data_IF_685195018659
#
_entry.id   IF_685195018659
#
_cell.length_a   1.000
_cell.length_b   1.000
_cell.length_c   1.000
_cell.angle_alpha   90.00
_cell.angle_beta   90.00
_cell.angle_gamma   90.00
#
_symmetry.space_group_name_H-M   'P 1'
#
loop_
_entity.id
_entity.type
_entity.pdbx_description
1 polymer ?
#
# COMPACT_ATOMS: atom_id res chain seq x y z
N UNK A 1 -1.70 -2.05 24.26
CA UNK A 1 -2.13 -2.51 22.82
C UNK A 1 -1.29 -2.14 22.07
N UNK A 2 -1.29 -3.08 21.04
CA UNK A 2 -0.66 -3.26 19.64
C UNK A 2 -1.39 -2.99 18.64
N UNK A 3 -1.12 -1.98 17.71
CA UNK A 3 -1.65 -2.00 16.40
C UNK A 3 -1.23 -1.33 15.14
N UNK A 4 -1.41 -1.14 14.05
CA UNK A 4 -1.33 -0.72 12.86
C UNK A 4 -2.31 0.43 12.62
N UNK A 5 -1.04 1.43 12.41
CA UNK A 5 -2.10 3.05 11.71
C UNK A 5 -2.92 2.68 10.13
N UNK A 6 -3.71 2.48 10.37
CA UNK A 6 -4.19 2.30 8.77
C UNK A 6 -4.95 3.76 7.96
N UNK A 7 -5.14 4.88 8.75
CA UNK A 7 -5.60 6.49 8.08
C UNK A 7 -4.53 7.17 9.40
N UNK A 8 -4.73 8.24 8.79
CA UNK A 8 -4.47 9.77 9.61
C UNK A 8 -5.29 10.28 8.59
N UNK A 9 -6.03 11.39 9.36
CA UNK A 9 -6.93 12.74 9.01
C UNK A 9 -7.27 13.63 10.34
N UNK A 10 -6.83 14.71 9.55
CA UNK A 10 -6.52 15.99 10.93
C UNK A 10 -6.06 16.18 12.16
N UNK A 11 -5.22 15.03 12.04
CA UNK A 11 -4.63 14.92 13.53
C UNK A 11 -5.21 13.46 14.29
N UNK A 12 -5.87 13.44 13.91
CA UNK A 12 -6.46 11.86 14.32
C UNK A 12 -6.14 10.51 13.33
N UNK A 13 -5.36 9.36 14.11
CA UNK A 13 -4.70 7.96 13.49
C UNK A 13 -6.11 7.46 13.58
N UNK A 14 -6.05 6.67 13.07
CA UNK A 14 -6.99 4.70 12.76
C UNK A 14 -6.24 4.29 13.27
N UNK A 15 -6.39 3.43 14.04
CA UNK A 15 -5.04 2.24 14.41
C UNK A 15 -5.98 0.90 14.50
N UNK A 16 -5.58 -0.19 13.77
CA UNK A 16 -6.30 -1.57 13.51
C UNK A 16 -5.49 -1.98 14.59
N UNK A 17 -6.48 -2.99 15.60
CA UNK A 17 -5.64 -3.37 17.04
C UNK A 17 -5.72 -4.87 16.67
N UNK A 18 -3.81 -5.23 16.95
CA UNK A 18 -3.47 -6.56 16.39
C UNK A 18 -3.39 -7.72 17.31
N UNK A 19 -3.70 -6.97 18.75
CA UNK A 19 -3.39 -7.88 19.94
C UNK A 19 -4.33 -9.24 19.71
N UNK A 20 -3.93 -10.43 20.71
CA UNK A 20 -5.01 -11.34 20.54
C UNK A 20 -5.86 -10.95 21.53
N UNK A 21 -7.27 -11.64 21.26
CA UNK A 21 -8.34 -11.59 22.34
C UNK A 21 -9.65 -10.96 21.42
N UNK A 22 -10.50 -10.24 22.33
CA UNK A 22 -11.78 -9.78 21.68
C UNK A 22 -11.62 -8.68 21.22
N UNK A 23 -10.53 -7.79 21.19
CA UNK A 23 -10.12 -6.45 20.37
C UNK A 23 -9.41 -6.40 19.00
N UNK A 24 -8.99 -7.84 18.44
CA UNK A 24 -8.41 -8.45 17.07
C UNK A 24 -9.44 -8.09 16.44
N UNK A 25 -8.85 -6.77 15.26
CA UNK A 25 -9.74 -6.49 13.85
C UNK A 25 -10.54 -5.03 14.41
N UNK A 26 -10.55 -4.97 15.58
CA UNK A 26 -11.32 -3.20 16.25
C UNK A 26 -10.18 -1.97 15.76
N UNK A 27 -10.76 -1.05 14.89
CA UNK A 27 -10.09 0.09 14.91
C UNK A 27 -10.88 0.79 16.05
N UNK A 28 -9.33 1.74 16.47
CA UNK A 28 -9.78 2.85 17.31
C UNK A 28 -8.75 4.12 16.55
N UNK A 29 -9.96 4.80 16.97
CA UNK A 29 -9.58 6.69 16.69
C UNK A 29 -8.81 6.68 17.55
N UNK A 30 -7.47 7.44 17.39
CA UNK A 30 -6.30 7.44 18.27
C UNK A 30 -5.54 8.96 18.28
N UNK A 31 -5.31 9.98 19.06
CA UNK A 31 -4.78 11.17 19.30
C UNK A 31 -3.38 10.63 19.77
N UNK A 32 -2.06 11.41 18.51
CA UNK A 32 -0.84 11.96 18.85
C UNK A 32 -0.20 12.00 19.98
N UNK A 33 0.37 11.82 21.36
CA UNK A 33 1.13 12.67 22.06
C UNK A 33 1.87 13.33 22.01
N UNK A 34 1.68 14.49 21.92
CA UNK A 34 2.63 15.73 21.42
C UNK A 34 4.43 15.51 21.88
N UNK A 35 4.29 14.26 22.19
CA UNK A 35 6.08 13.86 22.66
C UNK A 35 6.48 13.72 20.98
N UNK A 36 5.62 13.03 19.71
CA UNK A 36 6.43 13.01 18.80
C UNK A 36 6.24 13.97 18.02
N UNK A 37 6.22 15.26 18.11
CA UNK A 37 6.34 16.24 17.80
C UNK A 37 8.00 17.04 18.52
N UNK A 38 8.15 16.40 19.56
CA UNK A 38 9.47 17.14 19.45
C UNK A 38 10.42 16.19 19.30
N UNK A 39 10.22 14.61 18.72
CA UNK A 39 11.31 13.42 18.43
C UNK A 39 11.20 13.89 16.80
N UNK A 40 10.40 15.10 16.41
CA UNK A 40 10.41 15.10 14.80
C UNK A 40 10.31 13.93 13.81
N UNK A 41 9.39 12.39 14.88
CA UNK A 41 8.84 11.76 14.23
C UNK A 41 7.18 11.68 14.37
N UNK A 42 7.05 11.80 12.72
CA UNK A 42 5.90 12.36 12.66
C UNK A 42 5.19 10.66 12.10
N UNK A 43 3.51 10.34 13.10
CA UNK A 43 2.89 9.27 12.55
C UNK A 43 2.63 9.25 11.15
N UNK A 44 2.84 7.83 10.64
CA UNK A 44 2.26 7.42 9.39
C UNK A 44 1.24 6.39 9.42
N UNK A 45 0.63 6.05 8.08
CA UNK A 45 0.21 5.29 7.58
C UNK A 45 0.58 3.94 7.78
N UNK A 46 0.86 3.08 8.03
CA UNK A 46 1.62 1.86 8.04
C UNK A 46 2.51 1.63 9.25
N UNK A 47 1.92 2.82 10.13
CA UNK A 47 3.38 2.19 11.47
C UNK A 47 2.46 1.42 12.42
N UNK A 48 3.48 0.68 12.64
CA UNK A 48 3.08 -0.05 14.12
C UNK A 48 3.32 0.62 15.43
N UNK A 49 2.43 0.62 16.35
CA UNK A 49 1.96 1.40 17.37
C UNK A 49 1.88 0.73 18.91
N UNK A 50 1.92 1.09 19.74
CA UNK A 50 1.64 0.61 20.93
C UNK A 50 0.58 2.14 21.54
N UNK A 51 -0.62 1.69 21.80
CA UNK A 51 -1.65 2.27 22.33
C UNK A 51 -2.07 2.10 23.64
N UNK A 52 -2.91 3.32 23.98
CA UNK A 52 -3.31 3.36 25.45
C UNK A 52 -5.36 3.53 25.09
N UNK A 53 -6.46 2.48 25.21
CA UNK A 53 -6.99 2.42 25.26
C UNK A 53 -7.83 3.38 26.25
N UNK A 54 -8.62 4.56 25.67
CA UNK A 54 -9.15 5.61 26.54
C UNK A 54 -10.74 5.10 27.04
N UNK A 55 -11.41 4.98 25.88
CA UNK A 55 -12.78 4.16 26.02
C UNK A 55 -12.57 3.51 24.78
N UNK A 56 -13.37 1.93 25.55
CA UNK A 56 -13.89 0.99 24.88
C UNK A 56 -15.08 0.87 24.19
N UNK A 57 -16.05 1.70 24.67
CA UNK A 57 -16.90 1.42 24.03
C UNK A 57 -17.22 2.53 22.85
N UNK A 58 -16.78 3.57 22.66
CA UNK A 58 -16.30 4.51 21.69
C UNK A 58 -15.23 4.50 20.88
N UNK A 59 -14.06 2.76 21.07
CA UNK A 59 -13.25 2.43 20.64
C UNK A 59 -12.28 4.09 20.37
N UNK A 60 -12.00 4.96 21.24
CA UNK A 60 -11.11 5.61 21.42
C UNK A 60 -9.75 5.45 22.18
N UNK A 61 -8.59 6.02 21.76
CA UNK A 61 -7.53 5.94 22.28
C UNK A 61 -6.15 6.96 21.75
N UNK A 62 -4.87 6.79 22.40
CA UNK A 62 -3.60 7.49 22.44
C UNK A 62 -2.76 6.22 21.95
N UNK A 63 -2.59 7.10 20.81
CA UNK A 63 -0.98 6.20 20.89
C UNK A 63 0.23 6.75 21.76
N UNK A 64 0.73 6.15 22.39
CA UNK A 64 1.99 5.62 23.14
C UNK A 64 2.92 6.11 22.32
N UNK A 65 3.36 4.71 21.82
CA UNK A 65 5.01 5.20 20.93
C UNK A 65 4.38 4.29 20.13
N UNK A 66 5.28 5.15 19.06
CA UNK A 66 5.59 4.19 17.41
C UNK A 66 6.88 3.49 17.44
N UNK A 67 6.36 2.07 17.26
CA UNK A 67 7.82 0.86 16.91
C UNK A 67 8.38 1.16 15.85
N UNK A 68 9.45 0.66 16.14
CA UNK A 68 10.51 0.83 14.95
C UNK A 68 10.24 0.56 13.54
N UNK A 69 10.32 1.28 12.49
CA UNK A 69 9.82 0.94 10.90
C UNK A 69 10.78 -0.23 10.56
N UNK A 70 10.67 -0.89 9.41
CA UNK A 70 11.48 -1.70 8.87
C UNK A 70 11.62 -0.83 7.49
N UNK A 71 10.82 -0.12 6.84
CA UNK A 71 10.76 0.76 5.81
C UNK A 71 9.59 2.14 5.69
N UNK A 72 10.36 3.25 5.49
CA UNK A 72 9.21 4.38 5.48
C UNK A 72 9.76 5.27 3.95
N UNK A 73 8.59 5.53 2.96
CA UNK A 73 8.40 5.62 1.88
C UNK A 73 7.92 7.50 2.25
N UNK A 74 8.94 8.40 1.09
CA UNK A 74 8.35 9.88 1.19
C UNK A 74 7.35 10.09 0.20
N UNK A 75 6.87 9.26 -1.02
CA UNK A 75 5.72 9.27 -1.98
C UNK A 75 5.20 7.93 -2.16
N UNK A 76 3.74 7.22 -1.99
CA UNK A 76 3.66 7.88 -0.93
C UNK A 76 3.74 7.89 0.74
N UNK A 77 3.66 8.80 1.77
CA UNK A 77 4.40 9.11 3.37
C UNK A 77 3.52 7.98 3.73
N UNK A 78 3.98 6.94 3.45
CA UNK A 78 3.75 5.44 4.58
C UNK A 78 4.97 4.73 5.42
N UNK A 79 4.92 3.89 6.52
CA UNK A 79 5.81 3.10 6.75
C UNK A 79 5.04 1.92 6.39
N UNK A 80 6.08 1.05 6.68
CA UNK A 80 6.51 -0.71 7.09
C UNK A 80 5.28 -1.41 5.61
N UNK A 81 6.20 -0.90 4.75
CA UNK A 81 5.57 -1.36 3.49
C UNK A 81 6.40 -2.59 3.13
N UNK A 82 5.56 -3.71 2.75
CA UNK A 82 6.60 -4.80 2.28
C UNK A 82 6.68 -5.26 0.66
N UNK A 83 6.26 -4.72 0.18
CA UNK A 83 6.37 -4.01 -1.23
C UNK A 83 5.11 -3.14 -1.84
N UNK A 84 5.09 -2.56 -3.36
CA UNK A 84 4.71 -1.81 -4.23
C UNK A 84 4.27 -2.88 -4.95
N UNK A 85 2.66 -2.34 -5.61
CA UNK A 85 1.94 -2.71 -6.57
C UNK A 85 1.68 -1.54 -7.58
N UNK A 86 2.58 -1.93 -8.81
CA UNK A 86 2.39 -0.62 -9.50
C UNK A 86 1.28 -0.75 -11.10
N UNK A 87 0.15 -0.06 -10.65
CA UNK A 87 -0.97 -0.06 -11.73
C UNK A 87 -1.01 0.33 -13.12
N UNK A 88 -0.78 -0.42 -13.92
CA UNK A 88 -0.81 0.79 -15.52
C UNK A 88 -1.88 -0.41 -16.18
N UNK A 89 -2.67 0.47 -16.84
CA UNK A 89 -3.51 -0.16 -17.97
C UNK A 89 -2.78 -0.23 -19.50
N UNK A 90 -3.04 -1.15 -20.02
CA UNK A 90 -2.24 -1.54 -21.53
C UNK A 90 -3.12 -1.01 -22.18
N UNK A 91 -3.84 -0.43 -22.54
CA UNK A 91 -4.64 0.57 -23.65
C UNK A 91 -5.07 2.10 -23.03
N UNK A 92 -5.96 1.90 -22.05
CA UNK A 92 -6.87 3.22 -22.24
C UNK A 92 -6.49 3.35 -20.55
N UNK A 93 -6.02 4.32 -19.93
CA UNK A 93 -5.00 5.32 -20.83
C UNK A 93 -3.75 4.49 -21.20
N UNK A 94 -3.40 5.21 -22.46
CA UNK A 94 -2.02 4.66 -23.28
C UNK A 94 -1.31 4.72 -22.10
N UNK A 95 -0.22 3.61 -21.54
CA UNK A 95 0.81 3.47 -21.12
C UNK A 95 1.82 4.36 -20.78
N UNK A 96 2.08 5.40 -19.92
CA UNK A 96 3.45 6.17 -19.85
C UNK A 96 4.42 5.36 -19.44
N UNK A 97 5.35 4.75 -20.48
CA UNK A 97 6.06 3.70 -19.93
C UNK A 97 7.61 4.87 -18.97
N UNK A 98 7.58 5.95 -19.44
CA UNK A 98 8.75 7.13 -18.19
C UNK A 98 8.21 6.91 -16.96
N UNK A 99 6.89 6.97 -16.91
CA UNK A 99 6.56 7.18 -15.59
C UNK A 99 6.04 5.94 -14.51
N UNK A 100 6.19 4.73 -15.19
CA UNK A 100 6.10 3.57 -14.73
C UNK A 100 8.04 3.57 -14.34
N UNK A 101 8.87 3.55 -15.12
CA UNK A 101 9.75 3.58 -14.61
C UNK A 101 10.51 4.24 -13.46
N UNK A 102 9.71 5.87 -13.53
CA UNK A 102 10.50 6.30 -12.62
C UNK A 102 9.58 5.67 -10.98
N UNK A 103 8.57 5.34 -11.20
CA UNK A 103 7.96 4.48 -10.01
C UNK A 103 9.06 3.14 -9.43
N UNK A 104 9.26 2.41 -10.64
CA UNK A 104 9.87 1.04 -10.27
C UNK A 104 11.91 1.90 -9.56
N UNK A 105 12.17 2.83 -10.01
CA UNK A 105 13.66 3.32 -9.56
C UNK A 105 13.45 4.11 -8.39
N UNK A 106 11.70 5.14 -8.36
CA UNK A 106 11.88 5.34 -6.68
C UNK A 106 11.69 4.15 -5.99
N UNK A 107 10.92 3.28 -6.33
CA UNK A 107 10.87 2.09 -4.97
C UNK A 107 12.19 1.41 -4.70
N UNK A 108 13.03 0.69 -5.75
CA UNK A 108 14.69 0.20 -5.91
C UNK A 108 15.01 1.15 -4.76
N UNK A 109 15.05 2.53 -5.09
CA UNK A 109 16.17 3.05 -4.08
C UNK A 109 15.82 3.38 -2.56
N UNK A 110 14.72 2.92 -2.41
CA UNK A 110 14.33 2.42 -1.19
C UNK A 110 14.35 0.69 -0.43
N UNK A 111 14.88 -0.05 -1.59
CA UNK A 111 14.65 -1.66 -1.12
C UNK A 111 13.33 -1.81 -1.78
N UNK A 112 12.39 -1.29 -1.92
CA UNK A 112 10.69 -2.02 -1.85
C UNK A 112 10.84 -2.84 -3.01
N UNK A 113 10.35 -3.88 -2.74
CA UNK A 113 9.99 -4.90 -4.36
C UNK A 113 8.75 -4.59 -4.85
N UNK A 114 8.83 -4.18 -6.54
CA UNK A 114 8.07 -3.94 -7.26
C UNK A 114 7.33 -5.21 -8.09
N UNK A 115 5.79 -5.72 -7.73
CA UNK A 115 5.31 -6.21 -9.03
C UNK A 115 4.32 -5.02 -9.89
N UNK A 116 4.57 -4.93 -11.18
CA UNK A 116 3.78 -4.33 -12.23
C UNK A 116 2.28 -4.89 -12.32
N UNK A 117 1.25 -4.60 -12.95
CA UNK A 117 0.30 -5.05 -12.94
C UNK A 117 -0.26 -4.51 -14.24
N UNK A 118 -0.44 -5.10 -15.45
CA UNK A 118 -0.85 -4.69 -16.09
C UNK A 118 -2.68 -4.69 -16.52
N UNK A 119 -3.20 -3.75 -15.80
CA UNK A 119 -4.78 -3.84 -15.78
C UNK A 119 -5.25 -3.72 -17.66
N UNK A 120 -6.55 -3.95 -17.68
CA UNK A 120 -7.57 -3.69 -18.42
C UNK A 120 -6.86 -4.94 -19.85
N UNK A 121 -6.60 -6.24 -19.54
CA UNK A 121 -6.71 -6.92 -20.61
C UNK A 121 -7.95 -7.36 -21.49
N UNK A 122 -8.74 -7.12 -20.87
CA UNK A 122 -9.76 -7.56 -21.67
C UNK A 122 -10.00 -6.39 -23.22
N UNK A 123 -9.83 -5.15 -22.83
CA UNK A 123 -9.36 -5.09 -24.25
C UNK A 123 -8.20 -3.86 -24.60
N UNK A 124 -7.56 -5.13 -24.68
CA UNK A 124 -6.15 -5.59 -25.94
C UNK A 124 -6.19 -5.94 -27.11
N UNK A 125 -7.26 -5.65 -27.73
CA UNK A 125 -7.05 -6.22 -29.45
C UNK A 125 -5.86 -6.10 -30.25
N UNK A 126 -4.61 -5.35 -29.62
CA UNK A 126 -3.25 -5.64 -30.47
C UNK A 126 -2.51 -6.92 -29.41
N UNK A 127 -2.97 -7.27 -28.53
CA UNK A 127 -2.12 -8.44 -27.74
C UNK A 127 -0.68 -7.72 -27.08
N UNK A 128 -0.86 -6.27 -26.72
CA UNK A 128 0.72 -5.68 -26.45
C UNK A 128 0.99 -5.85 -24.75
N UNK A 129 0.03 -6.48 -24.29
CA UNK A 129 0.40 -6.97 -22.85
C UNK A 129 1.75 -8.13 -22.91
N UNK A 130 1.77 -9.03 -23.88
CA UNK A 130 2.94 -9.83 -23.81
C UNK A 130 4.29 -9.00 -23.77
N UNK A 131 4.24 -7.76 -24.76
CA UNK A 131 5.22 -7.38 -24.75
C UNK A 131 5.59 -6.56 -23.98
N UNK A 132 4.84 -5.88 -23.26
CA UNK A 132 5.25 -5.12 -22.11
C UNK A 132 5.63 -5.54 -20.83
N UNK A 133 5.27 -6.93 -20.73
CA UNK A 133 5.48 -8.00 -19.62
C UNK A 133 7.27 -8.32 -19.94
N UNK A 134 7.30 -8.61 -21.35
CA UNK A 134 8.81 -9.50 -21.99
C UNK A 134 9.69 -8.35 -21.74
N UNK A 135 9.68 -7.05 -21.83
CA UNK A 135 10.31 -6.15 -21.25
C UNK A 135 10.59 -5.97 -20.26
N UNK A 136 9.56 -5.82 -18.62
CA UNK A 136 10.01 -5.92 -17.82
C UNK A 136 10.35 -6.73 -16.74
N UNK A 137 9.74 -8.05 -16.96
CA UNK A 137 10.31 -9.00 -16.84
C UNK A 137 12.05 -9.20 -16.88
N UNK A 138 12.45 -9.46 -18.45
CA UNK A 138 13.75 -9.11 -18.48
C UNK A 138 14.55 -8.26 -17.72
N UNK A 139 14.01 -7.28 -17.23
CA UNK A 139 14.58 -6.46 -16.66
C UNK A 139 14.20 -6.61 -15.16
N UNK A 140 14.42 -7.96 -14.49
CA UNK A 140 13.98 -8.53 -13.24
C UNK A 140 12.68 -8.67 -12.71
N UNK A 141 11.32 -7.23 -13.09
CA UNK A 141 10.90 -7.31 -12.32
C UNK A 141 9.64 -8.16 -12.43
N UNK A 142 8.80 -8.56 -11.38
CA UNK A 142 7.40 -9.76 -11.21
C UNK A 142 6.10 -8.47 -12.03
N UNK A 143 5.82 -9.18 -13.25
CA UNK A 143 4.93 -8.53 -14.16
C UNK A 143 3.35 -9.30 -13.98
N UNK A 144 2.36 -9.17 -14.05
CA UNK A 144 0.90 -9.94 -13.99
C UNK A 144 0.28 -8.72 -14.86
N UNK A 145 -0.54 -9.87 -15.47
CA UNK A 145 -1.48 -8.63 -16.50
C UNK A 145 -3.26 -9.20 -15.74
N UNK A 146 -4.22 -8.61 -15.83
CA UNK A 146 -5.37 -8.99 -15.39
C UNK A 146 -6.42 -7.84 -16.27
N UNK A 147 -7.92 -8.24 -15.73
CA UNK A 147 -8.84 -7.45 -15.63
C UNK A 147 -9.79 -8.05 -14.94
N UNK A 148 -9.32 -6.38 -14.14
CA UNK A 148 -10.60 -6.08 -12.72
C UNK A 148 -12.17 -6.05 -13.14
N UNK A 149 -12.52 -5.50 -14.84
CA UNK A 149 -13.90 -5.22 -15.17
C UNK A 149 -14.58 -6.85 -15.15
N UNK A 150 -13.46 -8.16 -15.64
CA UNK A 150 -13.97 -9.29 -16.04
C UNK A 150 -13.59 -9.88 -14.53
N UNK A 151 -13.07 -10.07 -13.81
CA UNK A 151 -12.16 -10.20 -11.92
C UNK A 151 -11.44 -11.41 -12.99
N UNK A 152 -10.33 -11.51 -14.16
CA UNK A 152 -9.87 -12.09 -14.05
C UNK A 152 -8.08 -11.87 -13.54
N UNK A 153 -7.36 -12.94 -13.27
CA UNK A 153 -6.03 -12.85 -12.72
C UNK A 153 -6.40 -12.12 -11.20
N UNK A 154 -7.43 -11.94 -10.94
CA UNK A 154 -7.44 -10.97 -9.60
C UNK A 154 -7.33 -12.29 -8.19
N UNK A 155 -7.63 -13.48 -8.56
CA UNK A 155 -7.22 -14.23 -7.36
C UNK A 155 -5.25 -14.49 -7.08
N UNK A 156 -4.82 -14.03 -8.41
CA UNK A 156 -3.26 -13.81 -8.25
C UNK A 156 -3.17 -12.99 -7.61
N UNK A 157 -3.71 -11.33 -8.15
CA UNK A 157 -3.43 -10.47 -6.81
C UNK A 157 -3.64 -10.85 -5.67
N UNK A 158 -4.84 -11.32 -4.85
CA UNK A 158 -5.13 -11.61 -3.40
C UNK A 158 -4.06 -12.44 -3.07
N UNK A 159 -3.25 -13.46 -3.61
CA UNK A 159 -1.99 -14.11 -3.34
C UNK A 159 -1.27 -13.77 -3.18
N UNK A 160 -0.58 -12.53 -4.26
CA UNK A 160 0.47 -11.95 -3.71
C UNK A 160 0.45 -10.75 -3.01
N UNK A 161 -0.99 -10.09 -2.82
CA UNK A 161 -1.11 -9.24 -1.58
C UNK A 161 -1.41 -9.90 -0.03
N UNK A 162 -1.43 -11.42 0.18
CA UNK A 162 -1.34 -11.95 1.47
C UNK A 162 -0.39 -11.93 2.13
N UNK A 163 -1.03 -11.03 3.48
CA UNK A 163 0.49 -11.28 4.80
C UNK A 163 1.60 -10.11 4.40
N UNK A 164 1.05 -9.35 3.44
CA UNK A 164 1.66 -8.11 3.28
C UNK A 164 1.07 -7.05 3.55
N UNK A 165 1.76 -6.19 3.78
CA UNK A 165 1.67 -4.24 3.42
C UNK A 165 2.01 -3.84 2.46
N UNK A 166 1.29 -3.66 0.86
CA UNK A 166 1.09 -3.46 -0.02
C UNK A 166 0.78 -1.89 0.10
N UNK A 167 1.62 -1.10 -1.02
CA UNK A 167 1.42 0.26 -1.45
C UNK A 167 1.10 0.19 -2.84
N UNK A 168 0.60 1.22 -3.20
CA UNK A 168 -0.70 0.72 -4.86
C UNK A 168 -0.35 1.96 -5.42
N UNK A 169 0.42 2.16 -6.33
CA UNK A 169 0.55 2.79 -7.17
C UNK A 169 0.33 3.27 -8.57
N UNK A 170 0.15 4.19 -9.06
CA UNK A 170 -0.18 3.95 -11.15
C UNK A 170 -0.64 5.25 -11.31
N UNK A 171 -1.39 5.91 -12.80
CA UNK A 171 -1.82 7.10 -12.86
C UNK A 171 -3.02 6.84 -13.05
N UNK A 172 -4.06 7.98 -13.15
CA UNK A 172 -5.46 8.12 -12.92
C UNK A 172 -6.12 7.01 -13.83
N UNK A 173 -7.25 6.78 -13.76
CA UNK A 173 -8.61 6.12 -14.94
C UNK A 173 -7.53 4.43 -14.95
N UNK A 174 -6.43 3.99 -14.18
CA UNK A 174 -6.10 2.77 -15.03
C UNK A 174 -6.78 1.50 -14.07
N UNK A 175 -7.56 1.51 -12.99
CA UNK A 175 -8.35 0.51 -12.19
C UNK A 175 -7.63 0.31 -10.60
N UNK A 176 -7.01 1.33 -9.82
CA UNK A 176 -6.49 1.26 -8.82
C UNK A 176 -7.54 0.68 -7.70
N UNK A 177 -8.90 1.32 -8.00
CA UNK A 177 -9.84 1.16 -7.07
C UNK A 177 -11.18 0.59 -7.60
N UNK A 178 -11.09 -0.79 -8.41
CA UNK A 178 -12.05 -1.82 -9.09
C UNK A 178 -11.06 -2.58 -8.74
#
# INVERSE_FOLDING_TARGET
MKGKIIKGIAGFYYVHAVDVGHTMGMVYECKAKGVFRKDHRKPLVGDDVEMDVLDEAQKKGNIRELLPRHSELIRPAVANVDQALVIFAITKPQPNFNLLDRFLIMMQQQDIPCIICFNKQDIDEEGKKEDYRAIYEQAGFRTIAVSAAKKEGIDTIQELLRGKTTTVAGPSGVGKSS
#
